data_IF_083412333545
#
_entry.id   IF_083412333545
#
_cell.length_a   1.000
_cell.length_b   1.000
_cell.length_c   1.000
_cell.angle_alpha   90.00
_cell.angle_beta   90.00
_cell.angle_gamma   90.00
#
_symmetry.space_group_name_H-M   'P 1'
#
loop_
_entity.id
_entity.type
_entity.pdbx_description
1 polymer ?
#
# COMPACT_ATOMS: atom_id res chain seq x y z
N UNK A 1 11.88 16.62 -1.11
CA UNK A 1 10.20 16.93 -0.76
C UNK A 1 9.73 15.44 -0.61
N UNK A 2 8.77 14.74 0.34
CA UNK A 2 7.85 14.21 -0.06
C UNK A 2 6.75 14.23 0.52
N UNK A 3 5.49 13.45 -0.48
CA UNK A 3 4.41 13.34 0.64
C UNK A 3 3.58 12.15 0.50
N UNK A 4 3.60 11.79 1.24
CA UNK A 4 2.72 10.08 1.34
C UNK A 4 1.38 9.96 0.37
N UNK A 5 0.94 8.81 0.12
CA UNK A 5 0.18 7.95 -0.53
C UNK A 5 -1.09 8.15 0.34
N UNK A 6 -2.12 7.91 -0.26
CA UNK A 6 -3.72 7.78 0.45
C UNK A 6 -4.22 6.74 -0.11
N UNK A 7 -4.58 6.08 0.90
CA UNK A 7 -5.74 5.00 0.27
C UNK A 7 -7.01 5.35 -0.16
N UNK A 8 -7.46 5.01 -1.24
CA UNK A 8 -9.05 5.44 -2.09
C UNK A 8 -10.16 5.61 -0.84
N UNK A 9 -10.79 6.20 -0.49
CA UNK A 9 -12.09 6.17 0.39
C UNK A 9 -13.64 6.31 -0.20
N UNK A 10 -13.72 6.77 -1.47
CA UNK A 10 -14.61 6.98 -2.52
C UNK A 10 -14.78 8.54 -2.18
N UNK A 11 -14.25 9.23 -1.46
CA UNK A 11 -14.62 10.73 -1.52
C UNK A 11 -13.13 11.51 -2.11
N UNK A 12 -13.02 12.79 -1.99
CA UNK A 12 -12.40 13.61 -2.65
C UNK A 12 -11.35 13.65 -1.91
N UNK A 13 -9.67 13.38 -2.00
CA UNK A 13 -8.98 13.61 -1.13
C UNK A 13 -7.96 14.26 -1.38
N UNK A 14 -7.09 14.84 -0.60
CA UNK A 14 -5.86 15.58 -0.34
C UNK A 14 -4.25 15.12 0.37
N UNK A 15 -3.61 15.31 0.12
CA UNK A 15 -2.29 15.09 0.90
C UNK A 15 -2.79 16.03 2.15
N UNK A 16 -2.29 15.43 3.30
CA UNK A 16 -2.07 15.29 5.08
C UNK A 16 -1.45 16.32 4.92
N UNK A 17 0.02 15.99 4.68
CA UNK A 17 1.21 16.35 4.87
C UNK A 17 2.14 16.47 3.88
N UNK A 18 3.04 17.30 3.90
CA UNK A 18 4.12 17.44 2.48
C UNK A 18 5.26 17.70 3.37
N UNK A 19 6.44 16.59 3.23
CA UNK A 19 7.99 16.90 4.34
C UNK A 19 8.60 18.01 3.32
N UNK A 20 9.13 19.05 3.12
CA UNK A 20 10.45 19.52 2.27
C UNK A 20 11.53 19.81 3.17
N UNK A 21 12.45 19.33 2.49
CA UNK A 21 13.68 19.55 3.05
C UNK A 21 14.93 20.41 2.14
N UNK A 22 15.38 21.47 2.50
CA UNK A 22 16.96 21.93 2.04
C UNK A 22 17.88 22.47 2.91
N UNK A 23 18.97 21.91 1.65
CA UNK A 23 19.81 21.70 2.74
C UNK A 23 20.14 20.69 3.97
N UNK A 24 19.26 20.00 3.80
CA UNK A 24 19.29 18.88 5.25
C UNK A 24 18.39 19.04 6.05
N UNK A 25 18.12 21.15 5.93
CA UNK A 25 17.25 21.55 7.45
C UNK A 25 15.53 21.09 6.57
N UNK A 26 14.46 20.65 7.56
CA UNK A 26 13.04 20.42 7.04
C UNK A 26 12.44 22.00 7.53
N UNK A 27 11.52 21.75 6.76
CA UNK A 27 11.10 23.24 6.07
C UNK A 27 9.35 23.13 6.84
N UNK A 28 9.24 24.03 7.65
CA UNK A 28 7.83 24.37 8.16
C UNK A 28 6.50 24.96 7.60
N UNK A 29 5.50 24.01 7.49
CA UNK A 29 4.51 24.56 6.74
C UNK A 29 3.78 25.93 7.27
N UNK A 30 3.13 26.76 6.58
CA UNK A 30 2.40 27.98 6.94
C UNK A 30 3.95 28.69 6.86
N UNK A 31 4.87 28.67 7.55
CA UNK A 31 5.65 29.71 8.12
C UNK A 31 7.12 29.44 7.05
N UNK A 32 7.47 28.31 6.13
CA UNK A 32 8.83 28.58 5.64
C UNK A 32 8.48 28.05 3.94
N UNK A 33 7.02 27.66 3.97
CA UNK A 33 6.15 27.16 2.47
C UNK A 33 4.97 27.49 2.73
N UNK A 34 3.92 27.57 1.48
CA UNK A 34 2.76 26.73 1.44
C UNK A 34 2.70 25.81 0.17
N UNK A 35 1.32 25.11 0.39
CA UNK A 35 1.04 23.85 -0.43
C UNK A 35 -0.23 24.09 -1.06
N UNK A 36 -0.25 23.85 -2.21
CA UNK A 36 -1.77 23.79 -2.67
C UNK A 36 -1.96 22.39 -3.67
N UNK A 37 -3.01 21.73 -3.62
CA UNK A 37 -3.44 20.55 -4.53
C UNK A 37 -4.97 20.73 -4.47
N UNK A 38 -4.97 20.66 -6.13
CA UNK A 38 -6.57 20.14 -6.59
C UNK A 38 -7.39 18.84 -5.68
N UNK A 39 -6.36 17.65 -5.26
CA UNK A 39 -7.01 16.66 -4.71
C UNK A 39 -7.16 15.44 -5.72
N UNK A 40 -7.76 14.35 -5.57
CA UNK A 40 -8.57 13.64 -6.33
C UNK A 40 -9.30 12.42 -5.92
N UNK A 41 -10.26 12.32 -6.28
CA UNK A 41 -11.22 11.16 -5.95
C UNK A 41 -10.89 10.24 -6.39
N UNK A 42 -10.33 9.62 -7.43
CA UNK A 42 -10.36 7.89 -8.28
C UNK A 42 -8.67 7.79 -7.69
N UNK A 43 -8.44 6.57 -7.65
CA UNK A 43 -6.89 6.20 -7.74
C UNK A 43 -6.22 6.67 -8.92
N UNK A 44 -4.66 7.25 -8.97
CA UNK A 44 -4.19 7.93 -9.97
C UNK A 44 -2.85 8.95 -9.01
N UNK A 45 -2.71 9.28 -9.64
CA UNK A 45 -1.61 10.52 -9.29
C UNK A 45 -1.85 11.65 -9.40
N UNK A 46 -1.71 12.55 -8.50
CA UNK A 46 -2.05 13.91 -8.45
C UNK A 46 -0.90 15.22 -7.97
N UNK A 47 -0.99 15.89 -9.10
CA UNK A 47 -0.02 17.07 -8.47
C UNK A 47 -0.28 18.01 -7.03
N UNK A 48 0.56 18.28 -6.63
CA UNK A 48 0.69 18.74 -5.01
C UNK A 48 2.23 20.38 -5.71
N UNK A 49 1.52 21.65 -5.57
CA UNK A 49 2.48 22.69 -5.85
C UNK A 49 2.95 23.13 -4.50
N UNK A 50 4.35 23.12 -4.32
CA UNK A 50 4.75 23.91 -3.39
C UNK A 50 5.42 25.55 -3.64
N UNK A 51 5.11 26.23 -3.14
CA UNK A 51 5.94 27.58 -2.96
C UNK A 51 6.39 27.83 -1.51
N UNK A 52 7.37 28.47 -2.04
CA UNK A 52 8.08 28.71 -0.95
C UNK A 52 7.86 30.15 -0.35
N UNK A 53 8.21 30.53 1.08
CA UNK A 53 7.88 31.75 1.80
C UNK A 53 9.63 32.32 2.77
N UNK A 54 9.40 33.64 2.44
CA UNK A 54 10.32 34.09 3.29
C UNK A 54 11.71 33.81 2.84
N UNK A 55 12.72 33.33 3.51
CA UNK A 55 14.43 33.12 2.52
C UNK A 55 14.40 31.73 1.66
N UNK A 56 12.74 31.25 1.71
CA UNK A 56 13.08 29.83 0.99
C UNK A 56 11.87 30.71 0.01
N UNK A 57 12.71 30.82 -1.55
CA UNK A 57 11.98 31.72 -2.52
C UNK A 57 11.61 30.29 -3.48
N UNK A 58 11.44 30.36 -4.44
CA UNK A 58 10.95 29.65 -6.27
C UNK A 58 9.64 28.61 -5.58
N UNK A 59 9.04 27.94 -6.87
CA UNK A 59 7.94 27.03 -6.82
C UNK A 59 8.69 25.34 -7.06
N UNK A 60 7.83 24.62 -6.39
CA UNK A 60 8.44 23.19 -6.33
C UNK A 60 7.24 22.48 -6.72
N UNK A 61 7.20 21.59 -7.28
CA UNK A 61 5.59 20.05 -7.49
C UNK A 61 6.27 19.26 -7.25
N UNK A 62 5.26 18.73 -6.41
CA UNK A 62 5.64 16.99 -6.36
C UNK A 62 4.06 16.05 -6.74
N UNK A 63 4.21 14.96 -6.67
CA UNK A 63 3.10 14.15 -6.40
C UNK A 63 2.77 13.69 -5.76
N UNK A 64 1.47 13.39 -5.31
CA UNK A 64 0.68 12.22 -4.23
C UNK A 64 0.55 11.52 -5.13
N UNK A 65 0.21 10.00 -4.42
CA UNK A 65 -0.83 8.81 -5.03
C UNK A 65 -1.79 8.57 -4.42
N UNK A 66 -3.09 8.37 -5.08
CA UNK A 66 -3.97 7.83 -4.06
C UNK A 66 -3.97 6.03 -4.51
N UNK A 67 -3.62 5.71 -3.83
CA UNK A 67 -3.75 4.18 -3.88
C UNK A 67 -4.87 3.27 -3.82
N UNK A 68 -5.38 1.92 -4.49
CA UNK A 68 -6.51 0.76 -3.96
C UNK A 68 -5.90 0.68 -2.61
N UNK A 69 -7.35 0.64 -2.08
CA UNK A 69 -7.62 0.57 -0.41
C UNK A 69 -7.12 -0.71 -0.49
N UNK A 70 -6.11 -1.36 0.32
CA UNK A 70 -5.69 -2.62 0.57
C UNK A 70 -6.83 -3.55 1.43
N UNK A 71 -6.78 -5.05 0.78
CA UNK A 71 -7.63 -5.77 1.81
C UNK A 71 -7.02 -6.53 2.78
N UNK A 72 -7.71 -7.30 3.81
CA UNK A 72 -7.57 -8.35 5.24
C UNK A 72 -7.65 -9.78 4.99
N UNK A 73 -6.95 -10.27 5.53
CA UNK A 73 -6.96 -11.74 5.36
C UNK A 73 -7.84 -12.30 5.83
N UNK A 74 -8.56 -12.84 5.90
CA UNK A 74 -10.14 -13.18 6.66
C UNK A 74 -10.24 -14.65 7.28
N UNK A 75 -9.23 -15.93 6.32
CA UNK A 75 -8.82 -17.26 6.34
C UNK A 75 -8.08 -17.74 5.74
N UNK A 76 -6.71 -18.48 6.38
CA UNK A 76 -6.05 -18.91 6.36
C UNK A 76 -6.31 -20.82 6.12
N UNK A 77 -5.69 -21.42 5.29
CA UNK A 77 -6.31 -22.90 5.71
C UNK A 77 -4.57 -23.74 5.08
N UNK A 78 -4.50 -24.66 6.28
CA UNK A 78 -2.96 -25.44 5.54
C UNK A 78 -3.42 -26.28 4.39
N UNK A 79 -2.44 -26.73 3.92
CA UNK A 79 -2.43 -27.75 3.08
C UNK A 79 -1.23 -28.06 2.62
N UNK A 80 -1.09 -29.72 1.87
CA UNK A 80 0.38 -30.45 2.16
C UNK A 80 0.96 -29.48 1.24
N UNK A 81 2.06 -29.24 1.64
CA UNK A 81 3.19 -28.54 1.33
C UNK A 81 2.84 -27.27 0.77
N UNK A 82 1.95 -26.57 1.51
CA UNK A 82 0.76 -25.57 0.46
C UNK A 82 0.28 -24.74 2.03
N UNK A 83 -0.44 -23.68 1.57
CA UNK A 83 -1.98 -22.90 2.10
C UNK A 83 -2.97 -22.69 0.95
N UNK A 84 -3.61 -22.40 2.14
CA UNK A 84 -4.63 -21.03 0.96
C UNK A 84 -5.09 -19.86 1.57
N UNK A 85 -5.00 -18.78 1.20
CA UNK A 85 -5.25 -17.51 1.82
C UNK A 85 -6.33 -17.09 1.27
N UNK A 86 -7.17 -16.70 1.89
CA UNK A 86 -8.43 -15.90 1.79
C UNK A 86 -8.73 -14.54 2.13
N UNK A 87 -9.27 -13.25 1.44
CA UNK A 87 -8.88 -12.23 1.83
C UNK A 87 -10.70 -11.49 1.45
N UNK A 88 -10.92 -10.66 2.59
CA UNK A 88 -12.05 -9.73 2.42
C UNK A 88 -12.52 -9.32 1.25
N UNK A 89 -13.53 -9.58 0.04
CA UNK A 89 -13.91 -8.92 -1.31
C UNK A 89 -13.83 -7.35 -0.64
N UNK A 90 -13.34 -6.16 -1.44
CA UNK A 90 -13.49 -4.95 -1.72
C UNK A 90 -15.07 -4.82 -1.41
N UNK A 91 -15.39 -3.38 -1.60
CA UNK A 91 -17.21 -3.19 -1.79
C UNK A 91 -16.64 -3.20 -3.23
N UNK A 92 -18.20 -2.98 -4.19
CA UNK A 92 -18.09 -2.46 -5.28
C UNK A 92 -17.39 -1.61 -5.72
N UNK A 93 -17.17 -0.12 -5.09
CA UNK A 93 -16.84 1.74 -5.56
C UNK A 93 -15.00 0.90 -5.24
N UNK A 94 -14.54 0.02 -4.58
CA UNK A 94 -13.24 -0.06 -3.79
C UNK A 94 -12.66 -1.09 -5.32
N UNK A 95 -13.07 -1.98 -5.77
CA UNK A 95 -13.30 -2.91 -6.42
C UNK A 95 -13.05 -2.44 -7.82
N UNK A 96 -13.85 -1.33 -8.29
CA UNK A 96 -13.73 -0.41 -9.29
C UNK A 96 -12.07 0.09 -9.83
N UNK A 97 -11.30 0.34 -8.79
CA UNK A 97 -10.08 1.19 -8.54
C UNK A 97 -9.23 0.20 -8.41
N UNK A 98 -9.53 -1.40 -8.35
CA UNK A 98 -8.54 -2.23 -7.80
C UNK A 98 -8.54 -3.08 -9.33
N UNK A 99 -7.09 -3.27 -9.84
CA UNK A 99 -6.55 -4.47 -10.96
C UNK A 99 -6.33 -5.99 -10.18
N UNK A 100 -5.77 -5.81 -9.55
CA UNK A 100 -5.58 -7.11 -8.93
C UNK A 100 -5.59 -6.95 -7.33
N UNK A 101 -4.73 -8.44 -6.78
CA UNK A 101 -4.00 -8.64 -5.47
C UNK A 101 -2.29 -9.04 -5.52
N UNK A 102 -1.68 -8.38 -4.67
CA UNK A 102 -0.11 -9.02 -5.18
C UNK A 102 0.14 -9.62 -3.42
N UNK A 103 -0.29 -11.41 -3.13
CA UNK A 103 -0.46 -11.92 -2.30
C UNK A 103 1.78 -12.21 -2.31
N UNK A 104 1.89 -12.23 -0.96
CA UNK A 104 3.28 -11.91 -0.52
C UNK A 104 3.31 -13.32 0.59
N UNK A 105 4.20 -13.86 0.64
CA UNK A 105 4.32 -14.66 1.93
C UNK A 105 6.08 -15.14 2.08
N UNK A 106 6.24 -15.45 3.20
CA UNK A 106 7.39 -15.57 3.71
C UNK A 106 7.69 -16.58 5.00
N UNK A 107 8.31 -17.33 4.97
CA UNK A 107 8.59 -17.69 6.44
C UNK A 107 9.78 -17.33 7.37
N UNK A 108 9.91 -15.87 7.59
CA UNK A 108 10.09 -14.47 7.85
C UNK A 108 8.97 -13.86 8.37
N UNK A 109 8.96 -13.78 9.86
CA UNK A 109 7.58 -13.24 10.23
C UNK A 109 7.37 -11.58 10.23
N UNK A 110 8.79 -11.13 10.01
CA UNK A 110 9.33 -9.77 9.85
C UNK A 110 8.81 -9.16 8.34
N UNK A 111 9.46 -10.39 7.16
CA UNK A 111 9.29 -10.25 5.65
C UNK A 111 10.49 -9.28 5.25
N UNK A 112 11.57 -10.00 6.61
CA UNK A 112 13.14 -9.28 6.01
C UNK A 112 13.58 -10.20 4.77
N UNK A 113 13.75 -11.18 5.25
CA UNK A 113 14.15 -12.31 4.12
C UNK A 113 12.96 -13.21 3.35
N UNK A 114 13.55 -14.18 1.99
CA UNK A 114 13.17 -15.22 1.78
C UNK A 114 11.93 -14.74 1.25
N UNK A 115 11.12 -13.75 1.22
CA UNK A 115 9.95 -12.98 0.43
C UNK A 115 9.49 -13.45 -0.80
N UNK A 116 8.77 -13.93 -0.60
CA UNK A 116 7.52 -14.84 -2.17
C UNK A 116 6.40 -13.82 -2.60
N UNK A 117 6.37 -14.06 -3.76
CA UNK A 117 4.93 -13.24 -4.11
C UNK A 117 4.21 -13.69 -5.53
N UNK A 118 2.63 -13.91 -5.61
CA UNK A 118 2.22 -13.65 -6.62
C UNK A 118 1.28 -12.85 -7.24
N UNK A 119 0.88 -12.57 -8.02
CA UNK A 119 0.28 -11.39 -8.75
C UNK A 119 -1.31 -12.17 -9.14
N UNK A 120 -2.14 -12.02 -8.81
CA UNK A 120 -3.96 -12.14 -8.57
C UNK A 120 -4.33 -11.31 -9.51
N UNK A 121 -4.35 -11.45 -11.02
CA UNK A 121 -4.79 -10.82 -12.11
C UNK A 121 -5.99 -9.86 -12.00
N UNK A 122 -7.29 -10.94 -11.52
CA UNK A 122 -8.76 -10.77 -11.12
C UNK A 122 -9.20 -10.28 -9.73
N UNK A 123 -9.40 -9.14 -9.74
CA UNK A 123 -9.76 -8.25 -8.87
C UNK A 123 -10.74 -9.03 -8.17
N UNK A 124 -11.61 -9.78 -8.71
CA UNK A 124 -12.82 -10.16 -8.12
C UNK A 124 -12.59 -11.25 -7.42
N UNK A 125 -11.30 -12.31 -7.99
CA UNK A 125 -10.65 -13.39 -6.95
C UNK A 125 -10.43 -12.92 -5.26
N UNK A 126 -10.82 -13.34 -4.76
CA UNK A 126 -10.63 -13.55 -2.98
C UNK A 126 -9.53 -14.53 -2.00
N UNK A 127 -9.41 -15.33 -3.55
CA UNK A 127 -8.60 -16.40 -2.76
C UNK A 127 -7.15 -16.74 -3.46
N UNK A 128 -6.28 -17.26 -3.03
CA UNK A 128 -5.35 -18.28 -3.49
C UNK A 128 -4.80 -19.36 -3.00
N UNK A 129 -4.07 -20.33 -3.47
CA UNK A 129 -3.47 -21.45 -3.17
C UNK A 129 -2.44 -21.37 -3.52
N UNK A 130 -1.67 -21.31 -2.64
CA UNK A 130 0.38 -21.59 -2.80
C UNK A 130 0.28 -23.02 -2.25
N UNK A 131 0.79 -23.60 -3.42
CA UNK A 131 1.96 -24.96 -3.03
C UNK A 131 3.29 -25.01 -3.34
N UNK A 132 3.64 -26.27 -3.76
CA UNK A 132 5.15 -26.49 -3.49
C UNK A 132 6.21 -25.97 -2.34
N UNK A 133 5.69 -25.54 -1.37
CA UNK A 133 6.48 -25.15 -0.09
C UNK A 133 6.85 -26.35 0.35
N UNK A 134 7.87 -25.75 1.14
CA UNK A 134 8.40 -26.73 2.17
C UNK A 134 7.59 -27.24 3.23
N UNK A 135 7.46 -28.45 3.34
CA UNK A 135 6.51 -28.79 4.54
C UNK A 135 6.77 -28.70 5.85
N UNK A 136 5.64 -28.44 6.58
CA UNK A 136 6.47 -28.65 8.23
C UNK A 136 6.55 -27.05 8.59
N UNK A 137 6.75 -26.03 7.53
CA UNK A 137 7.02 -24.61 8.33
C UNK A 137 5.96 -23.65 8.44
N UNK A 138 6.01 -22.70 9.21
CA UNK A 138 5.54 -21.40 9.31
C UNK A 138 5.39 -20.39 7.82
N UNK A 139 4.61 -20.01 7.65
CA UNK A 139 4.49 -18.74 6.34
C UNK A 139 3.37 -17.53 6.83
N UNK A 140 3.83 -16.79 6.76
CA UNK A 140 3.90 -15.76 6.96
C UNK A 140 2.89 -15.10 5.80
N UNK A 141 1.55 -14.37 5.65
CA UNK A 141 0.91 -13.92 4.16
C UNK A 141 0.93 -12.48 4.88
N UNK A 142 1.50 -11.39 4.15
CA UNK A 142 1.13 -9.80 4.61
C UNK A 142 -0.15 -9.13 3.37
N UNK A 143 -0.67 -8.33 4.28
CA UNK A 143 -0.79 -7.43 3.41
C UNK A 143 -1.82 -6.33 4.25
N UNK A 144 -0.78 -5.00 4.71
CA UNK A 144 -1.07 -3.89 5.86
C UNK A 144 -0.94 -4.83 7.55
N UNK A 145 -1.17 -5.82 7.97
CA UNK A 145 -0.90 -7.05 8.51
C UNK A 145 -0.75 -8.41 8.34
N UNK A 146 0.46 -9.01 9.07
CA UNK A 146 1.00 -10.43 9.14
C UNK A 146 -0.42 -11.32 9.49
N UNK A 147 -0.42 -12.38 8.52
CA UNK A 147 -0.96 -13.95 9.29
C UNK A 147 -0.26 -15.10 9.04
N UNK A 148 -0.14 -15.32 10.37
CA UNK A 148 0.75 -16.96 10.05
C UNK A 148 -0.04 -18.68 9.93
N UNK A 149 0.17 -18.79 9.41
CA UNK A 149 -0.08 -20.22 8.46
C UNK A 149 1.02 -21.19 8.59
N UNK A 150 0.70 -22.55 9.07
CA UNK A 150 1.29 -23.51 9.44
C UNK A 150 1.19 -24.48 8.24
N UNK A 151 2.33 -24.71 7.44
CA UNK A 151 2.00 -26.28 6.73
C UNK A 151 1.85 -27.32 6.64
N UNK A 152 1.21 -28.25 6.15
CA UNK A 152 1.09 -29.76 6.55
C UNK A 152 2.27 -30.32 5.77
N UNK A 153 3.09 -31.56 6.71
CA UNK A 153 3.64 -32.37 6.07
C UNK A 153 3.37 -33.22 4.75
#
# INVERSE_FOLDING_TARGET
>A
MTVKARAYTGKTLKPSSVSVKVGGRALVAGRDFTFSCKGGKKVGSYKVTVIGKGTYTGTKTATFDIVPKGTSVVKAKTAKRGFTVSWKKPSKTHLKQTTGYKVQWSTDKKFKRGVKSKLVKKNKTTSLKVSKLKGGKYYYSAWSKAKAVKTKK
#
